data_IF_197532017798
#
_entry.id   IF_197532017798
#
_cell.length_a   1.000
_cell.length_b   1.000
_cell.length_c   1.000
_cell.angle_alpha   90.00
_cell.angle_beta   90.00
_cell.angle_gamma   90.00
#
_symmetry.space_group_name_H-M   'P 1'
#
loop_
_entity.id
_entity.type
_entity.pdbx_description
1 polymer ?
#
# COMPACT_ATOMS: atom_id res chain seq x y z
N UNK A 1 0.04 11.56 -1.26
CA UNK A 1 1.35 12.60 -0.72
C UNK A 1 1.06 13.85 -1.61
N UNK A 2 1.56 14.84 -0.66
CA UNK A 2 2.28 16.23 -1.16
C UNK A 2 3.03 16.30 -2.46
N UNK A 3 3.06 17.00 -3.20
CA UNK A 3 3.83 17.81 -4.33
C UNK A 3 3.50 17.06 -5.86
N UNK A 4 3.89 18.21 -6.68
CA UNK A 4 3.64 17.58 -7.76
C UNK A 4 4.42 16.41 -8.79
N UNK A 5 3.39 15.81 -9.70
CA UNK A 5 4.07 14.98 -10.47
C UNK A 5 5.68 14.87 -10.76
N UNK A 6 6.41 14.15 -11.01
CA UNK A 6 7.99 14.65 -11.51
C UNK A 6 7.78 14.82 -13.18
N UNK A 7 8.42 15.90 -13.09
CA UNK A 7 8.76 16.17 -14.93
C UNK A 7 7.72 17.16 -15.08
N UNK A 8 6.63 17.51 -14.07
CA UNK A 8 5.57 18.52 -14.54
C UNK A 8 5.63 19.69 -14.68
N UNK A 9 6.95 20.53 -13.82
CA UNK A 9 7.31 21.60 -14.39
C UNK A 9 8.92 21.53 -13.60
N UNK A 10 9.52 22.55 -14.52
CA UNK A 10 11.63 22.58 -13.82
C UNK A 10 11.36 23.51 -12.33
N UNK A 11 10.97 24.21 -12.07
CA UNK A 11 10.83 24.79 -10.90
C UNK A 11 10.48 23.95 -9.86
N UNK A 12 9.58 22.44 -10.10
CA UNK A 12 8.93 21.70 -8.73
C UNK A 12 9.96 21.42 -7.66
N UNK A 13 9.08 21.76 -6.44
CA UNK A 13 10.35 21.70 -4.88
C UNK A 13 9.61 20.66 -4.55
N UNK A 14 10.27 19.77 -3.70
CA UNK A 14 10.01 18.44 -3.39
C UNK A 14 10.25 18.69 -1.74
N UNK A 15 9.34 18.22 -0.55
CA UNK A 15 9.88 18.30 0.79
C UNK A 15 9.92 17.00 1.31
N UNK A 16 10.92 16.67 2.00
CA UNK A 16 11.41 15.78 2.60
C UNK A 16 10.91 15.52 4.42
N UNK A 17 9.83 14.22 3.61
CA UNK A 17 9.24 13.97 5.36
C UNK A 17 10.43 12.85 6.24
N UNK A 18 10.70 13.10 7.60
CA UNK A 18 11.53 12.23 8.28
C UNK A 18 10.65 11.22 9.39
N UNK A 19 10.12 10.32 9.78
CA UNK A 19 9.82 9.60 10.91
C UNK A 19 10.87 8.80 11.43
N UNK A 20 10.99 8.67 12.88
CA UNK A 20 11.78 7.74 13.70
C UNK A 20 11.02 6.49 13.74
N UNK A 21 11.25 5.52 12.93
CA UNK A 21 10.86 3.85 13.08
C UNK A 21 11.82 3.33 14.01
N UNK A 22 10.11 2.25 15.33
CA UNK A 22 11.14 1.63 16.21
C UNK A 22 10.81 0.40 15.96
N UNK A 23 11.60 -1.13 16.49
CA UNK A 23 11.87 -2.13 16.39
C UNK A 23 9.56 -2.70 16.16
N UNK A 24 9.48 -3.48 15.02
CA UNK A 24 8.58 -3.95 14.95
C UNK A 24 7.62 -3.35 13.92
N UNK A 25 8.15 -1.92 13.75
CA UNK A 25 7.23 -0.69 13.13
C UNK A 25 7.32 -1.77 11.30
N UNK A 26 6.03 -1.54 10.75
CA UNK A 26 6.01 -1.84 9.37
C UNK A 26 5.79 -0.45 8.78
N UNK A 27 6.71 -0.49 7.29
CA UNK A 27 6.33 0.89 6.63
C UNK A 27 6.24 0.21 5.22
N UNK A 28 4.68 0.49 4.95
CA UNK A 28 3.93 0.14 3.50
C UNK A 28 3.87 1.36 2.60
N UNK A 29 4.51 1.34 1.01
CA UNK A 29 4.53 2.26 0.05
C UNK A 29 3.77 1.32 -0.81
N UNK A 30 2.93 2.10 -1.24
CA UNK A 30 1.79 1.83 -2.89
C UNK A 30 1.83 2.87 -3.80
N UNK A 31 1.53 2.41 -5.02
CA UNK A 31 0.78 3.13 -5.90
C UNK A 31 -0.39 2.97 -5.90
N UNK A 32 -1.23 4.54 -6.43
CA UNK A 32 -2.74 4.44 -6.83
C UNK A 32 -3.54 3.12 -7.47
N UNK A 33 -2.77 2.51 -7.98
CA UNK A 33 -3.92 1.46 -9.03
C UNK A 33 -4.14 0.25 -7.81
N UNK A 34 -3.33 0.86 -6.45
CA UNK A 34 -4.01 -0.34 -5.44
C UNK A 34 -4.70 0.09 -5.03
N UNK A 35 -5.43 1.42 -4.41
CA UNK A 35 -6.88 2.62 -3.91
C UNK A 35 -7.41 2.62 -5.12
N UNK A 36 -7.09 2.52 -5.96
CA UNK A 36 -8.08 2.82 -7.34
C UNK A 36 -8.59 1.91 -7.61
N UNK A 37 -8.86 0.68 -7.14
CA UNK A 37 -9.05 -0.35 -7.53
C UNK A 37 -10.26 -0.96 -7.31
N UNK A 38 -11.56 -1.48 -8.28
CA UNK A 38 -12.89 -1.02 -7.58
C UNK A 38 -13.42 -2.86 -7.55
N UNK A 39 -14.04 -3.02 -6.54
CA UNK A 39 -14.97 -4.16 -7.01
C UNK A 39 -15.87 -4.27 -7.88
N UNK A 40 -16.82 -5.26 -8.06
CA UNK A 40 -17.77 -5.55 -9.54
C UNK A 40 -18.91 -4.11 -9.17
N UNK A 41 -19.10 -3.89 -7.83
CA UNK A 41 -20.47 -2.89 -7.39
C UNK A 41 -20.03 -1.68 -7.76
N UNK A 42 -18.59 -0.98 -8.14
CA UNK A 42 -17.97 -0.15 -8.10
C UNK A 42 -17.32 0.70 -7.05
N UNK A 43 -17.28 -0.16 -6.17
CA UNK A 43 -16.59 0.34 -4.87
C UNK A 43 -15.27 0.33 -4.50
N UNK A 44 -14.36 1.63 -4.39
CA UNK A 44 -13.04 1.15 -4.46
C UNK A 44 -12.54 0.48 -2.92
N UNK A 45 -11.37 0.08 -3.08
CA UNK A 45 -10.69 -0.17 -2.03
C UNK A 45 -9.45 1.33 -2.11
N UNK A 46 -10.17 1.61 -1.28
CA UNK A 46 -9.43 2.88 -0.49
C UNK A 46 -8.59 2.87 0.10
N UNK A 47 -7.78 3.66 0.47
CA UNK A 47 -6.75 4.14 1.79
C UNK A 47 -7.45 3.91 2.76
N UNK A 48 -8.70 3.76 3.70
CA UNK A 48 -9.24 3.13 4.71
C UNK A 48 -9.20 1.42 4.74
N UNK A 49 -9.18 0.87 3.36
CA UNK A 49 -9.58 -0.33 2.92
C UNK A 49 -8.08 -1.13 3.22
N UNK A 50 -7.40 -0.21 2.64
CA UNK A 50 -5.71 -0.65 3.21
C UNK A 50 -5.57 -0.44 4.09
N UNK A 51 -5.28 0.59 5.40
CA UNK A 51 -4.89 0.97 6.37
C UNK A 51 -5.62 -0.20 7.00
N UNK A 52 -6.93 -0.86 7.17
CA UNK A 52 -7.97 -2.13 8.18
C UNK A 52 -6.92 -3.80 7.49
N UNK A 53 -6.45 -3.50 6.37
CA UNK A 53 -5.70 -4.33 5.85
C UNK A 53 -4.63 -5.22 5.88
N UNK A 54 -3.60 -4.04 6.12
CA UNK A 54 -2.74 -3.97 7.06
C UNK A 54 -2.13 -4.27 8.33
N UNK A 55 -3.06 -3.23 9.09
CA UNK A 55 -3.46 -3.71 10.12
C UNK A 55 -3.95 -5.18 10.88
N UNK A 56 -4.94 -5.34 9.76
CA UNK A 56 -5.19 -6.90 10.25
C UNK A 56 -4.21 -8.25 10.01
N UNK A 57 -2.73 -7.75 9.31
CA UNK A 57 -1.93 -8.58 8.43
C UNK A 57 -1.03 -8.40 9.79
N UNK A 58 -0.23 -7.26 9.89
CA UNK A 58 0.49 -7.23 11.11
C UNK A 58 0.16 -7.69 12.37
N UNK A 59 -1.13 -7.73 12.48
CA UNK A 59 -1.70 -8.67 13.95
C UNK A 59 -1.11 -10.36 13.72
N UNK A 60 -0.83 -10.89 12.41
CA UNK A 60 -0.84 -12.00 12.62
C UNK A 60 0.84 -12.73 11.79
N UNK A 61 1.45 -11.92 11.18
CA UNK A 61 2.10 -12.21 10.33
C UNK A 61 3.39 -10.59 10.95
N UNK A 62 4.49 -11.82 10.99
CA UNK A 62 5.93 -10.91 11.07
C UNK A 62 6.81 -10.69 10.12
N UNK A 63 6.59 -11.63 9.79
CA UNK A 63 7.24 -11.76 8.04
C UNK A 63 6.98 -10.60 6.86
N UNK A 64 7.75 -9.53 6.93
CA UNK A 64 7.06 -8.78 5.77
C UNK A 64 6.12 -9.16 4.28
N UNK A 65 6.80 -10.37 3.76
CA UNK A 65 6.29 -11.13 2.46
C UNK A 65 5.05 -11.47 3.10
N UNK A 66 4.85 -12.38 3.90
CA UNK A 66 3.42 -12.42 4.21
C UNK A 66 2.52 -11.78 4.61
N UNK A 67 2.70 -10.31 4.82
CA UNK A 67 2.01 -9.43 4.84
C UNK A 67 1.67 -8.43 3.77
N UNK A 68 2.75 -8.97 2.35
CA UNK A 68 2.27 -8.39 1.39
C UNK A 68 1.27 -9.35 0.81
N UNK A 69 1.81 -11.00 0.93
CA UNK A 69 1.21 -11.88 0.09
C UNK A 69 -0.08 -11.65 0.76
N UNK A 70 -0.62 -11.08 1.55
CA UNK A 70 -2.20 -11.18 2.24
C UNK A 70 -2.62 -10.09 1.78
N UNK A 71 -2.37 -8.91 0.98
CA UNK A 71 -2.65 -7.81 0.88
C UNK A 71 -2.88 -7.93 -0.75
N UNK A 72 -2.23 -8.24 -1.62
CA UNK A 72 -2.82 -9.03 -2.65
C UNK A 72 -3.74 -9.46 -2.83
N UNK A 73 -3.62 -11.33 -2.04
CA UNK A 73 -4.90 -12.13 -1.78
C UNK A 73 -6.16 -11.18 -1.53
N UNK A 74 -6.01 -10.43 -0.63
CA UNK A 74 -7.32 -9.37 -0.03
C UNK A 74 -7.84 -8.94 -1.74
N UNK A 75 -7.31 -7.87 -2.17
CA UNK A 75 -7.42 -6.93 -3.12
C UNK A 75 -7.95 -7.66 -4.45
N UNK A 76 -7.59 -9.14 -5.08
CA UNK A 76 -7.72 -9.88 -5.83
C UNK A 76 -9.10 -10.47 -5.38
N UNK A 77 -9.63 -10.72 -4.21
CA UNK A 77 -10.78 -11.43 -3.45
C UNK A 77 -11.63 -9.95 -3.86
N UNK A 78 -11.28 -8.70 -3.40
CA UNK A 78 -12.31 -7.24 -3.26
C UNK A 78 -12.55 -7.57 -4.73
N UNK A 79 -11.59 -7.22 -5.87
CA UNK A 79 -11.99 -6.81 -7.33
C UNK A 79 -13.07 -8.47 -7.66
N UNK A 80 -12.80 -9.36 -7.48
CA UNK A 80 -13.00 -10.47 -7.91
C UNK A 80 -12.87 -10.33 -9.21
N UNK A 81 -13.36 -11.69 -9.85
CA UNK A 81 -13.64 -11.97 -11.36
C UNK A 81 -13.71 -11.51 -12.65
N UNK A 82 -14.39 -10.70 -12.15
CA UNK A 82 -15.58 -9.92 -13.55
C UNK A 82 -14.84 -8.35 -14.06
N UNK A 83 -13.69 -8.17 -13.44
CA UNK A 83 -12.92 -7.02 -14.37
C UNK A 83 -11.62 -7.21 -13.46
N UNK A 84 -11.09 -6.81 -14.53
CA UNK A 84 -9.31 -6.77 -14.49
C UNK A 84 -9.18 -5.71 -14.48
N UNK A 85 -8.20 -5.12 -13.13
CA UNK A 85 -7.62 -3.84 -13.00
C UNK A 85 -7.16 -3.09 -14.00
N UNK A 86 -7.78 -1.99 -14.21
CA UNK A 86 -7.40 -1.71 -15.61
C UNK A 86 -5.49 -0.41 -15.35
N UNK A 87 -5.11 -0.55 -14.31
CA UNK A 87 -3.50 0.35 -13.38
C UNK A 87 -3.14 -0.63 -12.64
N UNK A 88 -1.54 -0.76 -12.90
CA UNK A 88 -0.57 -1.36 -12.51
C UNK A 88 -0.87 -1.21 -11.02
N UNK A 89 -0.37 -2.43 -10.19
CA UNK A 89 -0.80 -2.40 -8.32
C UNK A 89 1.31 -3.36 -8.52
N UNK A 90 1.34 -2.00 -7.43
CA UNK A 90 2.81 -2.08 -6.83
C UNK A 90 3.06 -1.84 -5.24
N UNK A 91 3.37 -2.95 -4.17
CA UNK A 91 3.52 -2.63 -2.92
C UNK A 91 4.91 -2.98 -2.44
N UNK A 92 5.13 -1.90 -1.63
CA UNK A 92 6.57 -2.60 -0.80
C UNK A 92 6.59 -2.58 0.64
N UNK A 93 6.36 -3.65 0.96
CA UNK A 93 6.05 -3.76 2.56
C UNK A 93 7.83 -4.13 3.49
N UNK A 94 8.54 -3.23 4.07
CA UNK A 94 9.09 -2.93 4.56
C UNK A 94 9.24 -3.34 6.22
N UNK A 95 10.07 -3.76 7.23
CA UNK A 95 9.68 -4.52 8.70
C UNK A 95 10.97 -4.19 9.32
N UNK A 96 11.06 -3.17 10.32
CA UNK A 96 11.97 -3.00 11.04
C UNK A 96 12.34 -3.98 12.33
N UNK A 97 13.64 -4.59 11.85
CA UNK A 97 13.83 -5.61 13.01
C UNK A 97 14.58 -5.22 14.54
N UNK A 98 14.17 -6.28 15.11
CA UNK A 98 14.71 -5.37 16.53
C UNK A 98 16.31 -5.86 16.40
N UNK A 99 17.10 -4.43 17.16
CA UNK A 99 18.27 -4.55 17.39
C UNK A 99 18.64 -5.98 17.84
N UNK A 100 19.71 -6.99 17.33
CA UNK A 100 20.47 -7.85 18.00
C UNK A 100 21.54 -7.44 18.66
#
# INVERSE_FOLDING_TARGET
TVGMLVGLHEDSQYEDGKVKLEPGDVVVFYTDGFTDAASPTGERFDEDNLIRSVQWACQRYDHPQRILDTLFDRIHHFVGTSKQNDDDMTLVVMKVKPRV
#
